data_IF_895168423709
#
_entry.id   IF_895168423709
#
_cell.length_a   1.000
_cell.length_b   1.000
_cell.length_c   1.000
_cell.angle_alpha   90.00
_cell.angle_beta   90.00
_cell.angle_gamma   90.00
#
_symmetry.space_group_name_H-M   'P 1'
#
loop_
_entity.id
_entity.type
_entity.pdbx_description
1 polymer ?
#
# COMPACT_ATOMS: atom_id res chain seq x y z
N UNK A 1 45.83 62.28 32.66
CA UNK A 1 46.02 60.95 32.26
C UNK A 1 44.31 60.62 32.25
N UNK A 2 44.43 60.49 31.09
CA UNK A 2 42.93 59.81 30.87
C UNK A 2 42.78 58.49 30.53
N UNK A 3 42.05 57.73 31.08
CA UNK A 3 41.20 56.51 31.43
C UNK A 3 40.53 55.89 30.00
N UNK A 4 40.55 55.53 29.20
CA UNK A 4 39.62 54.87 28.17
C UNK A 4 39.00 54.21 28.15
N UNK A 5 37.48 53.84 28.99
CA UNK A 5 37.01 52.41 29.30
C UNK A 5 36.34 52.09 28.35
N UNK A 6 37.31 50.54 27.28
CA UNK A 6 36.87 49.95 26.29
C UNK A 6 35.69 48.86 26.57
N UNK A 7 34.40 49.03 26.31
CA UNK A 7 33.19 48.28 26.49
C UNK A 7 33.73 47.34 25.11
N UNK A 8 33.44 45.71 25.82
CA UNK A 8 33.21 45.20 25.19
C UNK A 8 31.83 44.35 24.62
N UNK A 9 31.44 44.35 23.72
CA UNK A 9 30.01 44.15 23.18
C UNK A 9 29.70 42.73 23.35
N UNK A 10 28.97 41.58 23.93
CA UNK A 10 29.07 40.26 23.57
C UNK A 10 28.36 40.21 22.36
N UNK A 11 28.56 39.51 21.68
CA UNK A 11 27.98 38.87 20.15
C UNK A 11 27.10 38.06 20.78
N UNK A 12 25.66 38.28 20.27
CA UNK A 12 24.78 36.93 20.24
C UNK A 12 24.71 36.43 19.07
N UNK A 13 25.14 35.32 19.47
CA UNK A 13 25.08 33.79 18.60
C UNK A 13 24.03 33.77 18.23
N UNK A 14 23.55 33.73 17.25
CA UNK A 14 22.52 33.27 16.96
C UNK A 14 22.43 31.86 16.26
N UNK A 15 22.22 31.00 17.03
CA UNK A 15 22.20 29.31 16.71
C UNK A 15 21.28 29.19 15.93
N UNK A 16 21.15 28.77 14.75
CA UNK A 16 19.81 28.39 13.64
C UNK A 16 20.17 27.16 13.97
N UNK A 17 18.77 27.01 14.26
CA UNK A 17 18.09 25.45 14.67
C UNK A 17 17.75 25.04 12.96
N UNK A 18 18.26 23.71 12.28
CA UNK A 18 17.59 23.36 11.74
C UNK A 18 17.23 22.37 11.66
N UNK A 19 15.82 22.68 11.86
CA UNK A 19 14.90 21.80 11.87
C UNK A 19 14.84 20.50 10.54
N UNK A 20 15.38 19.38 10.92
CA UNK A 20 15.31 18.12 9.69
C UNK A 20 14.10 17.56 9.66
N UNK A 21 13.40 18.28 8.97
CA UNK A 21 12.04 17.26 8.44
C UNK A 21 12.55 15.76 8.53
N UNK A 22 12.11 14.85 9.02
CA UNK A 22 12.22 13.27 9.32
C UNK A 22 11.41 13.41 7.72
N UNK A 23 11.58 12.98 6.24
CA UNK A 23 11.06 12.65 5.87
C UNK A 23 11.02 11.10 5.92
N UNK A 24 9.33 11.12 5.84
CA UNK A 24 9.22 9.43 6.48
C UNK A 24 9.59 8.13 5.33
N UNK A 25 10.12 7.60 5.26
CA UNK A 25 10.92 6.21 4.44
C UNK A 25 9.42 5.70 4.13
N UNK A 26 9.29 5.53 2.91
CA UNK A 26 8.77 4.93 1.43
C UNK A 26 8.43 3.60 1.77
N UNK A 27 7.71 3.08 2.40
CA UNK A 27 7.41 1.48 2.65
C UNK A 27 7.94 0.72 1.58
N UNK A 28 8.31 -0.43 1.76
CA UNK A 28 9.16 -1.53 1.17
C UNK A 28 8.23 -2.94 1.16
N UNK A 29 8.09 -3.08 0.43
CA UNK A 29 7.76 -4.69 0.33
C UNK A 29 8.71 -5.93 -0.65
N UNK A 30 9.17 -6.69 -0.18
CA UNK A 30 9.69 -7.96 -0.86
C UNK A 30 10.93 -7.46 -1.37
N UNK A 31 11.60 -6.46 -1.15
CA UNK A 31 12.13 -5.37 -2.49
C UNK A 31 12.18 -4.09 -3.07
N UNK A 32 10.57 -4.03 -3.23
CA UNK A 32 10.44 -2.96 -3.85
C UNK A 32 9.77 -1.64 -2.89
N UNK A 33 9.91 -1.20 -3.62
CA UNK A 33 9.48 0.62 -2.78
C UNK A 33 7.70 0.37 -3.02
N UNK A 34 7.25 0.34 -1.87
CA UNK A 34 5.32 1.10 -2.42
C UNK A 34 5.22 1.68 -3.20
N UNK A 35 4.83 2.27 -4.14
CA UNK A 35 4.85 3.46 -4.72
C UNK A 35 5.87 4.77 -4.78
N UNK A 36 5.81 5.38 -6.00
CA UNK A 36 7.26 6.71 -5.23
C UNK A 36 6.84 7.42 -4.14
N UNK A 37 7.68 7.92 -3.53
CA UNK A 37 7.25 9.14 -2.48
C UNK A 37 6.26 9.77 -2.80
N UNK A 38 6.18 10.38 -3.74
CA UNK A 38 5.34 11.74 -4.57
C UNK A 38 3.58 10.89 -4.98
N UNK A 39 3.64 9.52 -4.61
CA UNK A 39 2.26 9.08 -5.14
C UNK A 39 1.58 9.07 -3.78
N UNK A 40 0.06 9.26 -3.79
CA UNK A 40 -0.96 9.88 -3.01
C UNK A 40 -0.95 8.97 -1.80
N UNK A 41 -0.94 7.65 -2.12
CA UNK A 41 -0.93 6.74 -1.41
C UNK A 41 0.72 7.43 -0.22
N UNK A 42 1.64 7.65 -0.42
CA UNK A 42 2.72 7.89 -0.17
C UNK A 42 2.66 9.73 0.57
N UNK A 43 1.86 10.52 0.10
CA UNK A 43 1.78 11.84 0.50
C UNK A 43 1.43 12.25 1.68
N UNK A 44 2.03 13.11 2.79
CA UNK A 44 1.76 13.51 3.63
C UNK A 44 0.23 14.15 3.92
N UNK A 45 -0.62 14.24 4.47
CA UNK A 45 -1.96 14.96 4.56
C UNK A 45 -2.51 15.42 5.31
N UNK A 46 -1.68 16.07 7.02
CA UNK A 46 -1.93 16.63 7.58
C UNK A 46 -1.47 17.99 7.63
N UNK A 47 -0.87 18.48 6.83
CA UNK A 47 -0.85 19.86 6.27
C UNK A 47 -1.49 20.89 5.37
N UNK A 48 -2.47 19.44 4.38
CA UNK A 48 -3.90 20.01 3.77
C UNK A 48 -4.58 20.68 4.28
N UNK A 49 -5.03 21.57 3.39
CA UNK A 49 -6.54 22.10 4.13
C UNK A 49 -7.92 21.52 3.93
N UNK A 50 -8.05 21.09 5.37
CA UNK A 50 -9.71 20.63 5.64
C UNK A 50 -10.47 20.48 4.93
N UNK A 51 -11.15 19.73 4.14
CA UNK A 51 -12.20 20.02 3.36
C UNK A 51 -13.44 20.63 3.51
N UNK A 52 -13.84 21.54 2.80
CA UNK A 52 -15.11 22.25 3.21
C UNK A 52 -16.15 21.83 3.87
N UNK A 53 -16.57 20.51 3.38
CA UNK A 53 -17.71 19.47 3.53
C UNK A 53 -17.39 18.30 4.78
N UNK A 54 -16.10 18.34 4.92
CA UNK A 54 -15.53 17.77 6.08
C UNK A 54 -16.97 17.40 7.66
N UNK A 55 -17.31 18.16 7.73
CA UNK A 55 -18.25 18.32 8.70
C UNK A 55 -19.39 17.58 8.31
N UNK A 56 -20.09 17.52 7.28
CA UNK A 56 -21.05 16.93 6.45
C UNK A 56 -20.47 15.40 6.30
N UNK A 57 -19.42 14.82 6.00
CA UNK A 57 -18.73 13.35 5.70
C UNK A 57 -18.81 12.71 7.50
N UNK A 58 -18.53 13.86 8.50
CA UNK A 58 -18.47 13.30 9.61
C UNK A 58 -20.01 12.96 10.37
N UNK A 59 -20.51 13.75 9.79
CA UNK A 59 -22.34 13.87 10.83
C UNK A 59 -23.10 12.94 9.69
N UNK A 60 -22.74 12.66 8.55
CA UNK A 60 -23.16 11.36 7.64
C UNK A 60 -22.54 9.50 8.17
N UNK A 61 -21.53 10.23 8.77
CA UNK A 61 -20.65 8.50 8.97
C UNK A 61 -21.45 8.38 10.54
N UNK A 62 -21.33 9.42 11.52
CA UNK A 62 -21.56 9.00 12.59
C UNK A 62 -20.49 9.74 13.58
N UNK A 63 -20.77 11.55 13.71
CA UNK A 63 -19.24 11.61 14.96
C UNK A 63 -18.70 10.54 16.18
N UNK A 64 -20.13 9.42 16.54
CA UNK A 64 -19.46 8.98 17.91
C UNK A 64 -19.86 7.50 17.23
N UNK A 65 -19.95 7.31 16.16
CA UNK A 65 -18.89 5.81 15.64
C UNK A 65 -17.48 5.30 15.70
N UNK A 66 -17.14 5.01 16.38
CA UNK A 66 -15.98 4.22 16.45
C UNK A 66 -15.29 3.62 14.69
N UNK A 67 -13.70 3.75 14.84
CA UNK A 67 -13.21 3.16 13.61
C UNK A 67 -13.22 2.40 13.68
N UNK A 68 -13.39 1.05 12.66
CA UNK A 68 -13.14 -0.47 12.63
C UNK A 68 -12.15 -0.58 11.76
N UNK A 69 -10.47 -0.12 12.21
CA UNK A 69 -9.51 -0.60 11.18
C UNK A 69 -9.87 -2.21 10.46
N UNK A 70 -9.59 -2.77 9.52
CA UNK A 70 -9.59 -4.05 9.07
C UNK A 70 -8.05 -4.15 8.58
N UNK A 71 -6.84 -2.50 8.69
CA UNK A 71 -5.56 -3.22 8.92
C UNK A 71 -4.93 -3.69 10.04
N UNK A 72 -4.28 -4.06 10.01
CA UNK A 72 -3.51 -4.57 11.55
C UNK A 72 -2.32 -5.87 11.00
N UNK A 73 -1.43 -6.00 12.19
CA UNK A 73 -1.04 -7.36 12.23
C UNK A 73 -0.99 -7.97 13.47
N UNK A 74 -0.29 -9.15 13.83
CA UNK A 74 -0.60 -10.47 14.38
C UNK A 74 -1.87 -11.24 14.38
N UNK A 75 -2.81 -11.75 15.21
CA UNK A 75 -3.35 -12.65 15.14
C UNK A 75 -4.81 -12.54 15.64
N UNK A 76 -6.04 -12.73 14.85
CA UNK A 76 -7.30 -12.74 15.45
C UNK A 76 -8.03 -14.36 15.48
N UNK A 77 -9.21 -14.44 16.74
CA UNK A 77 -9.74 -15.25 16.22
C UNK A 77 -8.61 -17.31 16.02
N UNK A 78 -7.31 -16.88 16.45
CA UNK A 78 -6.12 -18.08 16.06
C UNK A 78 -5.53 -17.79 14.74
N UNK A 79 -6.35 -17.35 13.80
CA UNK A 79 -5.90 -17.13 12.29
C UNK A 79 -4.97 -15.67 12.24
N UNK A 80 -3.50 -15.42 11.41
CA UNK A 80 -3.16 -14.28 11.39
C UNK A 80 -3.98 -13.27 10.79
N UNK A 81 -3.23 -11.65 11.23
CA UNK A 81 -4.08 -10.73 10.17
C UNK A 81 -3.11 -10.37 9.33
N UNK A 82 -3.88 -10.31 8.29
CA UNK A 82 -3.35 -9.82 6.62
C UNK A 82 -3.71 -10.63 5.95
N UNK A 83 -3.50 -10.20 4.65
CA UNK A 83 -3.35 -10.69 3.29
C UNK A 83 -1.83 -11.60 3.25
N UNK A 84 -1.86 -12.56 3.02
CA UNK A 84 -0.75 -13.05 2.65
C UNK A 84 -0.25 -12.85 1.48
N UNK A 85 1.24 -12.68 1.02
CA UNK A 85 1.68 -12.58 -0.34
C UNK A 85 2.57 -13.41 -0.38
N UNK A 86 3.47 -13.94 -1.44
CA UNK A 86 4.19 -14.47 -2.27
C UNK A 86 4.95 -13.89 -2.96
N UNK A 87 6.85 -13.73 -3.29
CA UNK A 87 7.71 -12.92 -4.21
C UNK A 87 8.30 -13.72 -5.27
N UNK A 88 8.16 -13.66 -6.20
CA UNK A 88 8.34 -14.35 -7.02
C UNK A 88 9.44 -13.37 -8.49
N UNK A 89 10.72 -14.53 -9.11
CA UNK A 89 11.28 -13.68 -9.81
C UNK A 89 10.81 -13.19 -11.15
N UNK A 90 11.15 -12.53 -12.31
CA UNK A 90 10.59 -12.67 -13.32
C UNK A 90 10.56 -13.69 -14.73
N UNK A 91 11.28 -14.60 -14.06
CA UNK A 91 11.03 -15.57 -14.80
C UNK A 91 10.09 -16.85 -14.20
N UNK A 92 9.43 -16.66 -13.00
CA UNK A 92 8.53 -17.42 -12.94
C UNK A 92 7.36 -17.48 -14.06
N UNK A 93 7.03 -18.21 -14.46
CA UNK A 93 5.59 -18.61 -16.06
C UNK A 93 4.23 -18.61 -15.17
N UNK A 94 4.00 -17.58 -16.32
CA UNK A 94 2.38 -17.05 -16.04
C UNK A 94 1.78 -18.07 -16.60
N UNK A 95 0.25 -17.76 -15.49
CA UNK A 95 -0.72 -18.80 -15.51
C UNK A 95 -2.21 -18.28 -15.78
N UNK A 96 -3.06 -18.94 -17.16
CA UNK A 96 -4.25 -18.36 -17.18
C UNK A 96 -5.01 -17.88 -16.14
N UNK A 97 -6.00 -16.80 -15.62
CA UNK A 97 -6.86 -16.64 -14.66
C UNK A 97 -8.00 -16.53 -15.80
N UNK A 98 -9.27 -17.06 -15.49
CA UNK A 98 -10.66 -16.94 -15.65
C UNK A 98 -11.25 -15.95 -14.80
N UNK A 99 -11.50 -14.74 -15.31
CA UNK A 99 -12.65 -13.96 -14.34
C UNK A 99 -14.05 -13.73 -14.29
N UNK A 100 -14.80 -13.71 -13.35
CA UNK A 100 -15.97 -13.23 -13.52
C UNK A 100 -16.34 -12.19 -13.89
N UNK A 101 -15.92 -10.75 -13.65
CA UNK A 101 -15.68 -9.47 -14.11
C UNK A 101 -14.48 -9.20 -15.10
N UNK A 102 -14.28 -9.96 -16.06
CA UNK A 102 -13.29 -9.71 -17.25
C UNK A 102 -13.14 -8.69 -17.68
N UNK A 103 -14.44 -7.44 -17.78
CA UNK A 103 -13.98 -6.28 -18.19
C UNK A 103 -13.70 -5.59 -17.31
N UNK A 104 -13.91 -5.90 -15.75
CA UNK A 104 -13.02 -5.09 -14.85
C UNK A 104 -11.54 -5.24 -13.74
N UNK A 105 -11.12 -6.40 -15.13
CA UNK A 105 -9.84 -7.23 -14.69
C UNK A 105 -8.78 -6.92 -15.20
N UNK A 106 -7.52 -6.71 -15.14
CA UNK A 106 -6.39 -6.86 -15.56
C UNK A 106 -6.06 -7.59 -16.68
N UNK A 107 -5.70 -8.26 -18.23
CA UNK A 107 -5.63 -9.06 -18.94
C UNK A 107 -4.03 -10.07 -18.09
N UNK A 108 -4.54 -11.65 -17.67
CA UNK A 108 -3.21 -11.72 -17.60
C UNK A 108 -1.71 -12.20 -18.54
N UNK A 109 -0.94 -12.95 -18.37
CA UNK A 109 -0.70 -13.78 -17.84
C UNK A 109 -0.26 -13.33 -16.04
N UNK A 110 -0.94 -14.11 -15.39
CA UNK A 110 -0.26 -13.95 -14.36
C UNK A 110 0.27 -14.83 -13.52
N UNK A 111 1.54 -14.51 -13.13
CA UNK A 111 3.01 -14.96 -12.42
C UNK A 111 2.81 -16.36 -10.63
N UNK A 112 1.56 -16.92 -10.74
CA UNK A 112 1.13 -17.60 -9.50
C UNK A 112 2.69 -18.63 -9.33
N UNK A 113 2.94 -18.77 -8.76
CA UNK A 113 3.02 -20.08 -8.44
C UNK A 113 2.31 -21.09 -7.77
N UNK A 114 2.12 -22.27 -8.08
CA UNK A 114 1.40 -23.33 -7.41
C UNK A 114 1.32 -23.55 -5.89
N UNK A 115 2.16 -22.85 -5.17
CA UNK A 115 1.75 -22.78 -3.76
C UNK A 115 2.01 -21.61 -3.22
N UNK A 116 1.50 -20.61 -3.85
CA UNK A 116 0.51 -19.24 -3.40
C UNK A 116 -0.19 -19.60 -2.50
N UNK A 117 -0.40 -18.48 -1.55
CA UNK A 117 -0.92 -18.42 -0.31
C UNK A 117 -2.01 -18.10 -0.73
N UNK A 118 -3.26 -18.48 -0.08
CA UNK A 118 -4.65 -17.92 -0.37
C UNK A 118 -4.68 -17.65 1.29
N UNK A 119 -5.56 -16.01 1.03
CA UNK A 119 -5.81 -15.87 2.13
C UNK A 119 -7.09 -16.11 3.08
N UNK A 120 -6.90 -16.54 4.41
CA UNK A 120 -7.64 -17.36 5.32
C UNK A 120 -7.20 -19.19 4.78
N UNK A 121 -6.29 -19.21 4.04
CA UNK A 121 -6.37 -21.07 3.56
C UNK A 121 -7.17 -21.56 2.47
N UNK A 122 -6.66 -22.41 2.17
CA UNK A 122 -7.25 -23.52 0.76
C UNK A 122 -8.55 -23.18 1.04
N UNK A 123 -9.21 -23.82 2.25
CA UNK A 123 -10.75 -24.07 2.20
C UNK A 123 -11.69 -23.05 2.96
N UNK A 124 -10.82 -21.63 2.98
CA UNK A 124 -10.88 -20.54 3.18
C UNK A 124 -12.43 -20.18 2.63
N UNK A 125 -13.79 -19.24 2.64
CA UNK A 125 -15.07 -19.53 2.70
C UNK A 125 -15.36 -17.87 2.41
N UNK A 126 -13.83 -17.01 2.87
CA UNK A 126 -13.94 -15.25 3.03
C UNK A 126 -13.56 -14.57 1.49
N UNK A 127 -12.89 -13.76 1.63
CA UNK A 127 -12.47 -12.96 0.27
C UNK A 127 -10.97 -13.41 -0.55
N UNK A 128 -10.62 -14.44 -0.23
CA UNK A 128 -9.31 -15.71 -0.68
C UNK A 128 -8.52 -14.69 -1.12
N UNK A 129 -8.14 -13.46 -1.20
CA UNK A 129 -7.13 -13.03 -1.82
C UNK A 129 -5.59 -13.54 -2.09
N UNK A 130 -5.38 -13.21 -3.16
CA UNK A 130 -4.00 -13.96 -3.64
C UNK A 130 -3.16 -13.04 -4.35
N UNK A 131 -1.93 -12.41 -3.34
CA UNK A 131 -1.09 -11.81 -3.92
C UNK A 131 0.32 -11.94 -3.79
N UNK A 132 0.66 -12.04 -5.40
CA UNK A 132 2.28 -12.28 -5.86
C UNK A 132 3.13 -10.94 -6.11
N UNK A 133 3.76 -10.86 -5.41
CA UNK A 133 4.72 -9.54 -5.60
C UNK A 133 6.19 -10.05 -7.06
N UNK A 134 6.14 -9.84 -8.44
CA UNK A 134 7.59 -9.75 -9.17
C UNK A 134 7.88 -8.54 -8.37
N UNK A 135 9.02 -9.04 -8.16
CA UNK A 135 10.10 -8.27 -7.58
C UNK A 135 11.43 -7.93 -8.57
N UNK A 136 10.96 -8.03 -9.96
CA UNK A 136 12.51 -7.83 -10.81
C UNK A 136 11.97 -5.82 -11.00
N UNK A 137 10.50 -6.20 -11.72
CA UNK A 137 9.94 -5.40 -12.11
C UNK A 137 9.08 -4.59 -11.28
N UNK A 138 9.29 -4.82 -9.99
CA UNK A 138 8.32 -4.24 -8.63
C UNK A 138 6.63 -4.15 -9.54
N UNK A 139 6.03 -5.27 -9.96
CA UNK A 139 4.42 -5.68 -10.15
C UNK A 139 3.80 -6.17 -9.37
N UNK A 140 3.01 -5.51 -8.45
CA UNK A 140 2.21 -6.35 -7.84
C UNK A 140 0.70 -7.15 -8.50
N UNK A 141 0.72 -8.60 -8.64
CA UNK A 141 -0.59 -9.02 -8.91
C UNK A 141 -1.57 -9.69 -7.86
N UNK A 142 -2.53 -9.16 -7.64
CA UNK A 142 -3.72 -9.28 -6.74
C UNK A 142 -5.14 -10.41 -7.44
N UNK A 143 -5.58 -11.52 -6.90
CA UNK A 143 -6.49 -11.63 -7.56
C UNK A 143 -7.55 -11.77 -6.29
N UNK A 144 -8.73 -11.62 -6.27
CA UNK A 144 -10.46 -11.49 -5.47
C UNK A 144 -10.53 -12.69 -5.35
N UNK A 145 -11.06 -13.37 -4.53
CA UNK A 145 -12.00 -14.44 -4.52
C UNK A 145 -11.22 -15.60 -5.55
N UNK A 146 -10.09 -15.80 -5.17
CA UNK A 146 -9.57 -16.88 -6.10
C UNK A 146 -9.53 -18.28 -5.55
N UNK A 147 -9.38 -19.17 -6.84
CA UNK A 147 -9.84 -20.65 -6.83
C UNK A 147 -8.83 -21.23 -7.44
N UNK A 148 -7.70 -22.29 -6.99
CA UNK A 148 -7.05 -22.75 -8.30
C UNK A 148 -7.83 -24.07 -8.70
N UNK A 149 -7.22 -24.23 -10.28
CA UNK A 149 -7.71 -25.27 -10.66
C UNK A 149 -7.24 -26.41 -11.40
N UNK A 150 -7.60 -27.44 -11.77
CA UNK A 150 -6.72 -28.77 -12.01
C UNK A 150 -5.83 -28.15 -13.76
N UNK A 151 -4.55 -28.62 -13.64
CA UNK A 151 -3.80 -28.05 -14.83
C UNK A 151 -3.26 -26.81 -14.36
N UNK A 152 -3.26 -26.00 -13.13
CA UNK A 152 -2.74 -25.04 -13.20
C UNK A 152 -3.00 -23.63 -13.21
N UNK A 153 -4.50 -23.55 -14.27
CA UNK A 153 -5.10 -22.71 -14.16
C UNK A 153 -6.17 -22.23 -12.42
N UNK A 154 -6.27 -20.44 -12.71
CA UNK A 154 -7.16 -20.15 -11.66
C UNK A 154 -8.87 -19.41 -12.17
N UNK A 155 -9.27 -19.48 -11.14
CA UNK A 155 -10.51 -19.09 -11.44
C UNK A 155 -10.57 -17.89 -10.48
N UNK A 156 -11.22 -16.28 -10.80
CA UNK A 156 -11.47 -15.83 -9.99
C UNK A 156 -12.37 -14.68 -10.21
N UNK A 157 -13.12 -13.70 -8.81
CA UNK A 157 -13.56 -12.94 -9.38
C UNK A 157 -13.34 -11.44 -9.81
N UNK A 158 -11.84 -10.96 -9.66
CA UNK A 158 -11.22 -10.20 -10.42
C UNK A 158 -9.89 -9.81 -10.15
N UNK A 159 -9.16 -9.48 -11.02
CA UNK A 159 -7.80 -8.75 -11.05
C UNK A 159 -7.50 -7.81 -11.30
N UNK A 160 -6.15 -7.78 -10.61
CA UNK A 160 -5.43 -6.12 -10.58
C UNK A 160 -3.82 -6.04 -10.66
N UNK A 161 -3.40 -5.84 -11.54
CA UNK A 161 -1.74 -5.67 -12.03
C UNK A 161 -1.26 -4.05 -11.82
N UNK A 162 -0.92 -3.96 -10.36
CA UNK A 162 0.13 -2.81 -10.22
C UNK A 162 1.45 -2.22 -10.61
N UNK A 163 1.66 -1.32 -11.02
CA UNK A 163 3.51 -1.30 -11.40
C UNK A 163 3.52 -0.02 -10.22
N UNK A 164 4.24 -0.89 -9.41
CA UNK A 164 4.87 0.08 -8.01
C UNK A 164 6.10 1.14 -7.99
N UNK A 165 6.55 1.08 -9.29
CA UNK A 165 7.58 2.01 -9.64
C UNK A 165 6.68 3.42 -10.38
N UNK A 166 5.31 3.60 -10.31
CA UNK A 166 4.69 4.17 -11.00
C UNK A 166 3.00 5.13 -9.98
N UNK A 167 2.56 5.32 -11.29
CA UNK A 167 1.07 6.41 -10.33
C UNK A 167 0.23 5.87 -10.84
N UNK A 168 0.10 5.20 -11.88
CA UNK A 168 -1.10 4.56 -12.61
C UNK A 168 -2.24 3.97 -11.83
N UNK A 169 -3.29 4.50 -11.91
CA UNK A 169 -4.44 4.15 -11.21
C UNK A 169 -5.36 3.24 -12.27
N UNK A 170 -6.19 2.32 -12.05
CA UNK A 170 -7.02 1.45 -12.39
C UNK A 170 -7.89 2.50 -12.78
N UNK A 171 -8.76 2.11 -14.17
CA UNK A 171 -9.80 3.10 -14.81
C UNK A 171 -11.27 3.02 -13.74
N UNK A 172 -11.39 4.75 -14.05
CA UNK A 172 -12.48 5.14 -12.66
C UNK A 172 -14.03 4.14 -12.91
N UNK A 173 -14.32 3.55 -13.68
CA UNK A 173 -15.48 2.97 -13.98
C UNK A 173 -15.24 1.38 -13.29
N UNK A 174 -13.83 0.96 -13.16
CA UNK A 174 -13.62 -0.61 -12.91
C UNK A 174 -14.01 -0.38 -10.84
N UNK A 175 -14.54 -1.45 -10.24
CA UNK A 175 -14.54 -2.09 -9.02
C UNK A 175 -13.38 -2.67 -8.37
#
# INVERSE_FOLDING_TARGET
MSRRSSWLIPGVGLLLLSSSSLANAVPSLGGCTLFPANNVWNTPVEALPVDPRSAAYINSIGASVGLHPDFGSGTWDGGPIGIPFITVPITQPGVSVSFEYADESDPGPYPIPANAPIEGGPDAEGDRHVLVLERTACQLYELYSAYPRAGGTWDAVSGAIFDLNGHQLRPRTWT
#
